data_IF_831751843766
#
_entry.id   IF_831751843766
#
_cell.length_a   1.000
_cell.length_b   1.000
_cell.length_c   1.000
_cell.angle_alpha   90.00
_cell.angle_beta   90.00
_cell.angle_gamma   90.00
#
_symmetry.space_group_name_H-M   'P 1'
#
loop_
_entity.id
_entity.type
_entity.pdbx_description
1 polymer ?
#
# COMPACT_ATOMS: atom_id res chain seq x y z
N UNK A 1 27.28 -25.34 21.20
CA UNK A 1 26.93 -23.98 21.15
C UNK A 1 27.81 -22.99 19.40
N UNK A 2 26.00 -23.30 18.41
CA UNK A 2 26.87 -22.09 17.25
C UNK A 2 27.60 -20.87 17.66
N UNK A 3 28.25 -20.56 17.03
CA UNK A 3 28.99 -19.22 17.19
C UNK A 3 27.99 -18.00 16.36
N UNK A 4 27.86 -17.32 16.95
CA UNK A 4 27.17 -15.58 16.30
C UNK A 4 27.31 -15.82 14.48
N UNK A 5 28.37 -15.85 14.05
CA UNK A 5 28.48 -16.31 12.79
C UNK A 5 27.83 -17.12 11.72
N UNK A 6 27.67 -18.44 12.49
CA UNK A 6 27.14 -19.72 11.79
C UNK A 6 25.10 -19.17 12.46
N UNK A 7 24.99 -18.14 13.39
CA UNK A 7 23.96 -18.00 13.54
C UNK A 7 23.36 -17.05 12.12
N UNK A 8 24.28 -15.95 12.19
CA UNK A 8 24.22 -14.98 11.07
C UNK A 8 23.77 -15.40 9.71
N UNK A 9 24.78 -16.55 9.26
CA UNK A 9 25.07 -17.37 7.46
C UNK A 9 23.51 -17.60 7.58
N UNK A 10 23.48 -18.92 8.62
CA UNK A 10 21.67 -19.39 8.75
C UNK A 10 20.69 -18.62 8.60
N UNK A 11 20.42 -17.21 8.93
CA UNK A 11 20.02 -16.25 9.30
C UNK A 11 19.50 -15.81 7.51
N UNK A 12 20.68 -15.54 7.09
CA UNK A 12 20.97 -14.90 5.53
C UNK A 12 20.51 -16.05 4.56
N UNK A 13 20.88 -17.16 4.61
CA UNK A 13 20.29 -18.35 3.94
C UNK A 13 18.98 -18.69 4.05
N UNK A 14 18.49 -17.90 5.17
CA UNK A 14 16.81 -18.33 5.18
C UNK A 14 16.29 -17.01 4.63
N UNK A 15 16.88 -16.17 4.74
CA UNK A 15 16.58 -14.77 4.09
C UNK A 15 16.05 -14.69 2.50
N UNK A 16 17.27 -15.26 1.86
CA UNK A 16 17.32 -15.70 0.55
C UNK A 16 16.24 -16.83 0.02
N UNK A 17 15.69 -17.23 0.52
CA UNK A 17 14.89 -18.05 0.22
C UNK A 17 12.77 -17.40 0.68
N UNK A 18 12.96 -16.61 0.89
CA UNK A 18 11.90 -15.74 1.13
C UNK A 18 11.35 -15.15 -0.43
N UNK A 19 10.12 -15.23 -0.58
CA UNK A 19 9.86 -14.23 -2.14
C UNK A 19 9.65 -12.83 -1.52
N UNK A 20 9.63 -11.91 -2.62
CA UNK A 20 9.46 -10.31 -2.38
C UNK A 20 8.26 -10.05 -1.43
N UNK A 21 7.23 -11.21 -1.70
CA UNK A 21 6.06 -10.65 -0.67
C UNK A 21 6.55 -11.09 0.75
N UNK A 22 7.08 -11.96 1.11
CA UNK A 22 7.64 -12.72 2.29
C UNK A 22 8.69 -11.68 2.91
N UNK A 23 9.14 -10.83 2.30
CA UNK A 23 9.99 -10.37 2.94
C UNK A 23 9.60 -8.59 2.78
N UNK A 24 8.38 -8.28 2.00
CA UNK A 24 7.36 -7.23 2.34
C UNK A 24 6.84 -7.62 3.35
N UNK A 25 6.15 -8.64 3.93
CA UNK A 25 5.52 -8.79 5.37
C UNK A 25 6.19 -8.60 6.49
N UNK A 26 7.53 -9.36 6.62
CA UNK A 26 8.63 -9.17 7.53
C UNK A 26 8.78 -7.65 7.54
N UNK A 27 9.13 -7.12 6.40
CA UNK A 27 9.40 -5.40 6.79
C UNK A 27 8.30 -4.49 6.86
N UNK A 28 6.78 -4.57 7.26
CA UNK A 28 5.63 -3.74 7.20
C UNK A 28 4.36 -4.11 6.68
N UNK A 29 4.36 -5.10 5.51
CA UNK A 29 2.60 -5.17 5.17
C UNK A 29 2.86 -4.35 3.80
N UNK A 30 1.52 -4.07 4.04
CA UNK A 30 0.33 -3.44 3.33
C UNK A 30 0.62 -2.00 3.25
N UNK A 31 0.92 -1.47 5.20
CA UNK A 31 1.21 0.32 4.97
C UNK A 31 2.08 0.44 3.93
N UNK A 32 3.11 -0.27 3.51
CA UNK A 32 3.46 0.86 2.44
C UNK A 32 3.01 0.65 0.96
N UNK A 33 1.97 -0.36 0.69
CA UNK A 33 1.19 -0.31 -0.36
C UNK A 33 -0.33 0.59 -0.23
N UNK A 34 -0.50 1.16 1.07
CA UNK A 34 -1.79 1.95 1.54
C UNK A 34 -0.85 3.03 1.90
N UNK A 35 0.03 3.25 2.26
CA UNK A 35 0.49 4.61 2.09
C UNK A 35 0.84 5.59 0.58
N UNK A 36 1.30 4.31 -0.37
CA UNK A 36 1.87 5.04 -1.56
C UNK A 36 0.39 5.24 -2.58
N UNK A 37 -0.74 4.24 -1.64
CA UNK A 37 -2.36 4.69 -2.15
C UNK A 37 -2.80 6.00 -1.80
N UNK A 38 -2.42 6.35 -0.73
CA UNK A 38 -2.74 7.88 -0.53
C UNK A 38 -1.84 8.76 -0.50
N UNK A 39 -0.56 8.47 -0.74
CA UNK A 39 0.23 9.36 -2.15
C UNK A 39 -0.36 10.00 -3.35
N UNK A 40 -0.62 8.62 -3.92
CA UNK A 40 -1.48 8.64 -5.44
C UNK A 40 -2.80 9.49 -5.49
N UNK A 41 -3.64 9.14 -4.29
CA UNK A 41 -4.74 10.08 -4.34
C UNK A 41 -4.82 10.80 -3.98
N UNK A 42 -4.09 11.45 -3.39
CA UNK A 42 -3.51 12.58 -2.74
C UNK A 42 -2.93 13.99 -4.30
N UNK A 43 -1.78 12.94 -4.78
CA UNK A 43 -1.52 13.41 -6.28
C UNK A 43 -2.75 13.76 -7.10
N UNK A 44 -3.56 12.75 -7.28
CA UNK A 44 -4.43 13.16 -8.34
C UNK A 44 -6.12 13.93 -7.55
N UNK A 45 -6.02 14.46 -6.93
CA UNK A 45 -6.87 15.24 -6.43
C UNK A 45 -8.19 14.22 -5.21
N UNK A 46 -7.73 12.99 -5.17
CA UNK A 46 -8.84 12.43 -4.51
C UNK A 46 -8.66 12.26 -2.66
N UNK A 47 -7.72 12.80 -2.63
CA UNK A 47 -7.33 13.32 -0.80
C UNK A 47 -7.46 14.26 -0.75
N UNK A 48 -6.98 14.87 0.19
CA UNK A 48 -6.81 16.38 0.80
C UNK A 48 -5.06 16.18 1.66
N UNK A 49 -4.87 15.07 2.10
CA UNK A 49 -3.44 14.73 2.67
C UNK A 49 -2.95 13.54 2.46
N UNK A 50 -1.72 13.14 2.71
CA UNK A 50 -1.27 12.08 2.23
C UNK A 50 -0.84 11.07 3.52
N UNK A 51 -0.66 10.39 3.81
CA UNK A 51 -0.41 9.42 4.53
C UNK A 51 1.09 8.30 4.56
N UNK A 52 1.97 8.88 5.13
CA UNK A 52 3.70 8.54 5.44
C UNK A 52 3.20 6.56 5.99
N UNK A 53 3.91 5.58 5.94
CA UNK A 53 3.71 4.41 6.19
C UNK A 53 3.59 4.14 8.03
N UNK A 54 4.60 5.04 8.60
CA UNK A 54 4.23 4.99 10.12
C UNK A 54 2.87 5.93 10.21
N UNK A 55 2.52 6.49 9.85
CA UNK A 55 0.78 7.07 10.06
C UNK A 55 -0.01 5.74 9.58
N UNK A 56 0.30 5.12 8.81
CA UNK A 56 -1.21 4.09 8.19
C UNK A 56 -0.49 3.33 9.32
N UNK A 57 0.98 2.22 9.67
CA UNK A 57 0.72 1.48 10.43
C UNK A 57 0.69 2.22 12.36
N UNK A 58 0.45 3.30 12.76
CA UNK A 58 0.17 3.60 14.13
C UNK A 58 -1.19 3.99 14.30
N UNK A 59 -1.77 4.38 13.71
CA UNK A 59 -3.46 4.78 12.79
C UNK A 59 -4.55 4.48 12.20
N UNK A 60 -3.87 3.33 12.10
CA UNK A 60 -4.40 2.40 10.90
C UNK A 60 -5.95 2.77 10.78
N UNK A 61 -6.55 2.09 12.15
CA UNK A 61 -8.33 2.24 12.28
C UNK A 61 -8.88 3.78 11.30
N UNK A 62 -8.13 4.58 12.09
CA UNK A 62 -8.45 6.35 11.05
C UNK A 62 -8.15 6.53 10.21
N UNK A 63 -7.06 5.96 9.16
CA UNK A 63 -6.12 6.51 8.26
C UNK A 63 -6.99 5.27 7.26
N UNK A 64 -7.03 4.22 7.10
CA UNK A 64 -7.31 3.25 6.31
C UNK A 64 -8.73 3.48 5.65
N UNK A 65 -9.73 4.11 6.43
CA UNK A 65 -11.12 4.32 5.64
C UNK A 65 -11.37 5.56 5.19
N UNK A 66 -10.44 6.38 5.18
CA UNK A 66 -9.80 7.82 4.06
C UNK A 66 -9.36 7.58 2.91
N UNK A 67 -8.48 6.30 3.04
CA UNK A 67 -7.87 6.01 1.87
C UNK A 67 -8.81 5.21 1.34
N UNK A 68 -9.74 4.28 1.59
CA UNK A 68 -11.07 3.70 0.79
C UNK A 68 -11.88 4.95 0.45
N UNK A 69 -12.57 5.55 0.52
CA UNK A 69 -12.78 6.86 0.64
C UNK A 69 -12.17 7.95 -0.58
N UNK A 70 -10.89 7.39 -0.63
CA UNK A 70 -10.08 8.31 -1.81
C UNK A 70 -10.46 7.54 -3.20
N UNK A 71 -10.26 6.44 -2.89
CA UNK A 71 -10.39 5.50 -4.20
C UNK A 71 -12.04 5.52 -4.54
N UNK A 72 -12.99 5.44 -3.38
CA UNK A 72 -14.25 5.34 -4.21
C UNK A 72 -14.74 6.78 -4.82
N UNK A 73 -14.07 8.12 -4.69
CA UNK A 73 -14.67 8.79 -5.52
C UNK A 73 -14.08 8.47 -6.97
N UNK A 74 -13.37 7.68 -6.87
CA UNK A 74 -13.05 7.27 -8.61
C UNK A 74 -13.76 6.46 -9.10
N UNK A 75 -14.85 5.53 -8.33
CA UNK A 75 -15.48 5.18 -8.43
C UNK A 75 -14.85 2.96 -8.40
N UNK A 76 -14.18 3.16 -7.64
CA UNK A 76 -13.37 2.02 -6.90
C UNK A 76 -13.56 2.10 -5.58
N UNK A 77 -14.40 0.48 -5.29
CA UNK A 77 -14.00 -0.34 -3.82
C UNK A 77 -12.42 -0.48 -3.53
N UNK A 78 -11.99 -0.10 -2.63
CA UNK A 78 -11.17 -0.39 -2.01
C UNK A 78 -11.32 -1.57 -0.75
N UNK A 79 -10.67 -2.03 -0.52
CA UNK A 79 -10.75 -2.63 1.06
C UNK A 79 -8.99 -3.01 1.42
N UNK A 80 -8.63 -1.68 1.98
CA UNK A 80 -7.43 -1.62 2.85
C UNK A 80 -7.53 -2.75 3.76
N UNK A 81 -6.43 -3.67 3.72
CA UNK A 81 -5.77 -4.98 4.65
C UNK A 81 -4.34 -4.32 5.93
N UNK A 82 -4.41 -4.12 7.16
CA UNK A 82 -2.83 -3.85 7.29
C UNK A 82 -1.68 -4.52 7.52
N UNK A 83 -1.64 -5.93 6.98
CA UNK A 83 -0.87 -7.19 6.94
C UNK A 83 -1.05 -8.38 5.92
N UNK A 84 -1.87 -7.31 4.79
CA UNK A 84 -1.91 -8.35 3.47
C UNK A 84 -1.89 -7.27 2.54
N UNK A 85 -2.17 -7.56 1.17
CA UNK A 85 -2.45 -6.43 -0.06
C UNK A 85 -3.66 -5.64 0.38
N UNK A 86 -3.79 -4.83 -0.31
CA UNK A 86 -5.62 -4.17 -0.36
C UNK A 86 -5.81 -4.94 -1.60
N UNK A 87 -7.31 -4.72 -1.64
CA UNK A 87 -8.02 -5.21 -3.13
C UNK A 87 -9.03 -4.45 -3.37
N UNK A 88 -8.76 -4.11 -4.34
CA UNK A 88 -9.46 -2.97 -5.51
C UNK A 88 -10.83 -4.02 -6.34
N UNK A 89 -12.06 -2.57 -6.54
CA UNK A 89 -13.43 -3.76 -7.09
C UNK A 89 -13.58 -2.57 -8.28
N UNK A 90 -14.23 -2.93 -9.35
CA UNK A 90 -15.19 -1.88 -10.08
C UNK A 90 -16.42 -2.58 -10.44
N UNK A 91 -17.52 -2.17 -10.29
CA UNK A 91 -18.26 -2.63 -10.55
C UNK A 91 -18.75 -4.27 -9.38
N UNK A 92 -18.51 -4.45 -8.92
CA UNK A 92 -18.04 -5.91 -8.01
C UNK A 92 -17.06 -7.06 -8.34
N UNK A 93 -15.90 -6.54 -9.71
CA UNK A 93 -15.15 -7.34 -10.10
C UNK A 93 -14.29 -6.93 -9.67
N UNK A 94 -13.29 -7.82 -8.83
CA UNK A 94 -12.06 -7.51 -8.39
C UNK A 94 -10.69 -6.92 -9.85
N UNK A 95 -9.82 -6.38 -9.33
CA UNK A 95 -9.13 -6.07 -10.44
C UNK A 95 -7.70 -5.50 -9.92
N UNK A 96 -6.52 -5.67 -10.48
CA UNK A 96 -5.10 -5.37 -9.66
C UNK A 96 -4.97 -4.18 -9.16
N UNK A 97 -4.14 -3.27 -8.64
CA UNK A 97 -3.96 -2.18 -8.03
C UNK A 97 -3.36 -1.64 -9.60
N UNK A 98 -2.65 -1.82 -10.33
CA UNK A 98 -2.11 -1.41 -11.60
C UNK A 98 -3.56 -0.68 -12.31
N UNK A 99 -4.56 -1.72 -12.33
CA UNK A 99 -5.64 -1.21 -13.25
C UNK A 99 -6.78 -0.35 -11.91
N UNK A 100 -6.29 -0.49 -11.62
CA UNK A 100 -6.93 0.85 -10.60
C UNK A 100 -6.01 2.37 -10.73
N UNK A 101 -5.10 2.34 -10.73
CA UNK A 101 -4.37 3.27 -11.04
C UNK A 101 -4.45 3.70 -12.61
N UNK A 102 -5.05 2.94 -13.44
CA UNK A 102 -4.70 3.21 -14.89
C UNK A 102 -6.35 4.32 -14.99
N UNK A 103 -7.27 3.58 -14.38
CA UNK A 103 -8.74 4.19 -14.83
C UNK A 103 -8.62 5.58 -13.85
N UNK A 104 -7.76 5.71 -12.63
CA UNK A 104 -8.08 7.14 -11.57
C UNK A 104 -6.67 8.03 -13.14
N UNK A 105 -5.79 7.70 -13.45
CA UNK A 105 -4.94 8.52 -14.21
C UNK A 105 -5.89 8.79 -15.66
N UNK A 106 -6.53 8.03 -16.63
CA UNK A 106 -7.44 8.43 -16.84
C UNK A 106 -8.75 9.60 -16.81
N UNK A 107 -8.86 9.44 -15.58
CA UNK A 107 -10.39 10.39 -15.39
C UNK A 107 -9.45 11.57 -14.44
N UNK A 108 -8.49 11.57 -13.73
CA UNK A 108 -8.57 12.63 -13.02
C UNK A 108 -7.03 12.78 -13.32
N UNK A 109 -6.28 13.69 -13.87
CA UNK A 109 -4.90 14.02 -14.09
C UNK A 109 -4.12 14.22 -12.77
N UNK A 110 -2.55 13.97 -12.99
CA UNK A 110 -2.04 14.37 -12.03
C UNK A 110 -1.84 16.23 -11.40
N UNK A 111 -2.71 16.72 -10.13
CA UNK A 111 -2.50 17.91 -10.19
C UNK A 111 -1.12 18.48 -9.68
N UNK A 112 -0.91 19.20 -10.07
CA UNK A 112 0.65 20.19 -10.07
C UNK A 112 0.43 21.06 -8.79
N UNK A 113 0.97 21.06 -7.48
CA UNK A 113 1.26 21.95 -6.67
C UNK A 113 2.10 23.04 -7.27
N UNK A 114 1.52 23.88 -7.44
CA UNK A 114 2.91 25.06 -7.47
C UNK A 114 3.08 25.22 -5.89
N UNK A 115 4.19 25.75 -5.97
CA UNK A 115 4.40 26.05 -3.99
C UNK A 115 4.89 27.50 -4.50
#
# INVERSE_FOLDING_TARGET
MATREEDIQKINAELEKLTDEQLDQIAGGSNTETSKDSHFLYDHGLMDTWYGGYKVSWQWLSVSPKIDAGWSKAGITCVTKPFKSNQYFVGGKEITRDEAIDIVKSKYPRIHYTY
#
